data_IF_339128127535
#
_entry.id   IF_339128127535
#
_cell.length_a   1.000
_cell.length_b   1.000
_cell.length_c   1.000
_cell.angle_alpha   90.00
_cell.angle_beta   90.00
_cell.angle_gamma   90.00
#
_symmetry.space_group_name_H-M   'P 1'
#
loop_
_entity.id
_entity.type
_entity.pdbx_description
1 polymer ?
#
# COMPACT_ATOMS: atom_id res chain seq x y z
N UNK A 1 10.57 -31.10 73.25
CA UNK A 1 9.95 -30.70 72.05
C UNK A 1 9.28 -29.06 72.46
N UNK A 2 9.36 -28.66 71.28
CA UNK A 2 8.64 -27.39 70.38
C UNK A 2 8.17 -26.49 71.44
N UNK A 3 8.62 -25.34 71.75
CA UNK A 3 8.40 -23.53 71.58
C UNK A 3 9.45 -22.87 72.37
N UNK A 4 10.15 -22.52 71.06
CA UNK A 4 10.96 -21.41 70.94
C UNK A 4 11.97 -21.02 69.84
N UNK A 5 11.38 -21.29 68.69
CA UNK A 5 11.92 -21.19 67.30
C UNK A 5 10.97 -20.97 66.43
N UNK A 6 10.10 -20.28 66.88
CA UNK A 6 9.05 -20.43 66.33
C UNK A 6 8.40 -18.86 66.07
N UNK A 7 9.39 -17.73 65.99
CA UNK A 7 9.21 -16.05 66.43
C UNK A 7 10.08 -15.43 65.29
N UNK A 8 11.17 -16.20 64.99
CA UNK A 8 12.15 -15.67 64.17
C UNK A 8 11.34 -15.80 62.64
N UNK A 9 11.05 -16.56 62.21
CA UNK A 9 10.12 -16.57 60.86
C UNK A 9 9.06 -15.72 60.61
N UNK A 10 8.36 -15.48 61.78
CA UNK A 10 7.49 -14.78 61.49
C UNK A 10 7.58 -12.93 61.45
N UNK A 11 9.19 -12.81 61.34
CA UNK A 11 8.92 -11.48 61.50
C UNK A 11 9.83 -10.99 60.02
N UNK A 12 10.34 -11.90 59.55
CA UNK A 12 10.70 -11.58 58.04
C UNK A 12 9.66 -11.93 57.29
N UNK A 13 8.44 -12.38 57.13
CA UNK A 13 7.20 -12.60 56.42
C UNK A 13 6.10 -10.96 56.50
N UNK A 14 6.57 -10.43 57.79
CA UNK A 14 5.86 -9.19 58.15
C UNK A 14 6.54 -8.30 57.23
N UNK A 15 7.87 -7.85 57.21
CA UNK A 15 8.83 -7.06 56.06
C UNK A 15 8.93 -7.51 54.97
N UNK A 16 8.43 -8.95 54.33
CA UNK A 16 8.57 -9.22 52.72
C UNK A 16 7.58 -9.11 52.19
N UNK A 17 5.86 -9.12 52.96
CA UNK A 17 4.85 -9.56 51.94
C UNK A 17 3.81 -8.23 52.54
N UNK A 18 4.56 -6.44 52.62
CA UNK A 18 3.89 -5.74 52.09
C UNK A 18 4.31 -5.58 50.60
N UNK A 19 4.70 -6.46 49.66
CA UNK A 19 4.29 -6.34 48.20
C UNK A 19 2.99 -5.33 48.52
N UNK A 20 3.39 -3.82 47.83
CA UNK A 20 2.65 -2.77 48.04
C UNK A 20 1.85 -3.12 46.31
N UNK A 21 0.87 -4.01 46.83
CA UNK A 21 -0.26 -3.50 45.74
C UNK A 21 -0.79 -2.05 45.57
N UNK A 22 -0.12 -1.22 45.10
CA UNK A 22 -0.42 0.34 44.93
C UNK A 22 -0.97 -0.76 43.31
N UNK A 23 -2.16 -0.26 43.29
CA UNK A 23 -2.13 -0.74 41.52
C UNK A 23 -1.16 0.48 41.06
N UNK A 24 0.04 -0.10 40.67
CA UNK A 24 0.92 1.24 39.52
C UNK A 24 -0.66 1.39 38.71
N UNK A 25 -1.34 2.76 38.97
CA UNK A 25 -1.45 3.63 38.18
C UNK A 25 -1.02 3.99 37.33
N UNK A 26 -1.04 2.94 35.95
CA UNK A 26 -0.48 3.62 34.57
C UNK A 26 -0.41 4.80 34.62
N UNK A 27 0.81 5.32 34.29
CA UNK A 27 0.46 7.11 34.33
C UNK A 27 -0.88 7.63 33.69
N UNK A 28 -1.31 8.30 33.90
CA UNK A 28 -2.68 8.67 33.49
C UNK A 28 -2.25 9.88 32.52
N UNK A 29 -1.79 9.36 31.05
CA UNK A 29 -1.64 10.13 30.16
C UNK A 29 -2.60 11.13 29.78
N UNK A 30 -2.46 12.30 30.03
CA UNK A 30 -2.90 13.68 29.56
C UNK A 30 -2.78 14.31 28.32
N UNK A 31 -3.51 14.16 27.72
CA UNK A 31 -4.24 14.11 26.08
C UNK A 31 -4.05 15.66 25.95
N UNK A 32 -3.46 16.60 25.46
CA UNK A 32 -4.19 18.22 25.57
C UNK A 32 -4.33 18.17 23.49
N UNK A 33 -5.49 18.75 22.88
CA UNK A 33 -5.29 19.15 21.52
C UNK A 33 -5.35 20.46 21.55
N UNK A 34 -4.99 21.12 20.48
CA UNK A 34 -4.85 22.30 20.10
C UNK A 34 -5.36 22.73 18.35
N UNK A 35 -6.81 22.81 18.09
CA UNK A 35 -6.63 23.19 16.50
C UNK A 35 -5.75 24.15 15.90
N UNK A 36 -5.35 23.75 15.00
CA UNK A 36 -4.37 25.11 13.94
C UNK A 36 -5.26 24.67 12.63
N UNK A 37 -5.71 24.14 12.18
CA UNK A 37 -6.15 23.79 10.62
C UNK A 37 -6.97 22.53 10.17
N UNK A 38 -7.76 22.91 9.00
CA UNK A 38 -8.27 21.41 8.21
C UNK A 38 -8.32 22.54 7.16
N UNK A 39 -8.93 21.04 6.11
CA UNK A 39 -9.22 21.00 4.69
C UNK A 39 -9.86 19.64 4.34
N UNK A 40 -9.81 19.60 2.86
CA UNK A 40 -10.26 18.33 2.38
C UNK A 40 -9.32 18.60 0.62
N UNK A 41 -8.94 17.28 0.38
CA UNK A 41 -8.42 17.07 -0.98
C UNK A 41 -8.44 15.70 -1.90
N UNK A 42 -8.65 15.70 -2.96
CA UNK A 42 -8.34 14.47 -3.74
C UNK A 42 -7.20 13.54 -4.11
N UNK A 43 -6.84 12.45 -3.05
CA UNK A 43 -6.02 11.46 -3.63
C UNK A 43 -5.97 10.92 -4.73
N UNK A 44 -5.14 10.43 -5.75
CA UNK A 44 -4.88 9.40 -6.85
C UNK A 44 -3.81 8.72 -6.30
N UNK A 45 -4.09 7.88 -6.08
CA UNK A 45 -3.55 6.62 -5.63
C UNK A 45 -2.75 5.62 -6.61
N UNK A 46 -2.34 5.74 -7.42
CA UNK A 46 -1.91 4.53 -8.19
C UNK A 46 -1.45 3.49 -7.76
N UNK A 47 -2.05 1.76 -8.03
CA UNK A 47 -1.92 0.52 -7.67
C UNK A 47 -1.57 -0.56 -8.09
N UNK A 48 -1.56 -0.23 -9.76
CA UNK A 48 -1.12 -1.08 -10.68
C UNK A 48 -0.87 -0.44 -12.05
N UNK A 49 0.24 -0.98 -13.19
CA UNK A 49 -0.13 -0.73 -13.80
C UNK A 49 0.34 -1.50 -15.20
N UNK A 50 -0.43 -1.07 -15.98
CA UNK A 50 -0.96 -2.09 -17.19
C UNK A 50 -0.66 -1.91 -18.83
N UNK A 51 0.29 -3.03 -19.39
CA UNK A 51 0.96 -2.63 -20.59
C UNK A 51 0.57 -3.42 -21.57
N UNK A 52 0.41 -3.05 -22.55
CA UNK A 52 0.44 -4.10 -23.94
C UNK A 52 1.28 -3.80 -25.16
N UNK A 53 1.17 -4.84 -25.72
CA UNK A 53 2.55 -4.81 -26.98
C UNK A 53 2.47 -3.47 -27.94
N UNK A 54 3.50 -2.58 -27.77
CA UNK A 54 3.36 -1.33 -29.02
C UNK A 54 2.65 -2.45 -30.20
N UNK A 55 2.57 -1.54 -31.19
CA UNK A 55 1.98 -2.03 -33.02
C UNK A 55 3.65 -2.55 -33.55
N UNK A 56 3.22 -3.35 -34.54
CA UNK A 56 4.25 -3.73 -35.50
C UNK A 56 4.05 -3.71 -36.72
N UNK A 57 4.48 -2.35 -37.57
CA UNK A 57 4.10 -1.81 -38.50
C UNK A 57 3.35 -3.57 -39.74
N UNK A 58 2.05 -3.29 -40.50
CA UNK A 58 2.09 -4.71 -41.38
C UNK A 58 1.84 -6.04 -40.67
N UNK A 59 1.66 -6.01 -39.44
CA UNK A 59 1.20 -6.97 -38.24
C UNK A 59 -0.28 -7.14 -37.62
N UNK A 60 -0.94 -8.03 -37.93
CA UNK A 60 -1.91 -8.17 -37.04
C UNK A 60 -1.69 -8.68 -35.48
N UNK A 61 -2.05 -8.63 -34.84
CA UNK A 61 -1.61 -8.90 -33.19
C UNK A 61 -2.58 -8.37 -32.41
N UNK A 62 -2.51 -9.81 -31.30
CA UNK A 62 -3.57 -9.14 -30.20
C UNK A 62 -2.93 -9.07 -28.97
N UNK A 63 -2.88 -8.22 -28.02
CA UNK A 63 -2.10 -8.41 -26.64
C UNK A 63 -3.37 -7.66 -25.78
N UNK A 64 -3.53 -8.51 -24.77
CA UNK A 64 -4.18 -8.43 -23.84
C UNK A 64 -3.62 -8.73 -22.17
N UNK A 65 -3.86 -7.75 -20.99
CA UNK A 65 -3.39 -8.04 -20.01
C UNK A 65 -4.45 -8.10 -18.91
N UNK A 66 -4.59 -8.80 -17.86
CA UNK A 66 -5.18 -9.14 -16.92
C UNK A 66 -4.80 -8.68 -15.72
N UNK A 67 -5.27 -8.12 -14.82
CA UNK A 67 -4.62 -8.14 -13.28
C UNK A 67 -6.02 -8.54 -12.43
N UNK A 68 -5.84 -9.67 -11.64
CA UNK A 68 -6.73 -9.78 -11.07
C UNK A 68 -6.06 -9.91 -9.47
N UNK A 69 -6.82 -9.37 -8.61
CA UNK A 69 -6.70 -9.57 -6.97
C UNK A 69 -8.12 -10.22 -6.26
N UNK A 70 -8.12 -11.22 -5.53
CA UNK A 70 -8.94 -11.83 -4.51
C UNK A 70 -8.80 -11.75 -2.86
N UNK A 71 -9.84 -11.96 -2.95
CA UNK A 71 -9.69 -12.55 -1.17
C UNK A 71 -10.70 -13.32 -1.09
N UNK A 72 -10.35 -14.19 -0.27
CA UNK A 72 -10.73 -15.50 0.08
C UNK A 72 -11.03 -16.09 1.48
N UNK A 73 -12.15 -16.97 2.00
CA UNK A 73 -11.97 -17.52 3.07
C UNK A 73 -10.74 -17.52 3.72
N UNK A 74 -10.20 -18.65 2.60
CA UNK A 74 -8.46 -19.17 2.84
C UNK A 74 -7.30 -17.88 2.95
N UNK A 75 -7.53 -16.89 2.84
CA UNK A 75 -6.64 -16.29 2.80
C UNK A 75 -6.84 -14.72 2.48
N UNK A 76 -6.13 -13.53 2.45
CA UNK A 76 -6.54 -12.21 1.79
C UNK A 76 -5.60 -11.78 0.89
N UNK A 77 -6.44 -11.01 0.29
CA UNK A 77 -5.61 -10.68 -0.84
C UNK A 77 -4.32 -9.61 -0.82
N UNK A 78 -3.97 -8.98 -1.69
CA UNK A 78 -2.63 -8.39 -1.89
C UNK A 78 -3.26 -6.74 -0.63
N UNK A 79 -2.17 -6.51 -0.30
CA UNK A 79 -2.57 -5.77 0.63
C UNK A 79 -1.22 -4.10 0.66
N UNK A 80 -1.95 -3.07 0.41
CA UNK A 80 -1.38 -2.13 -0.10
C UNK A 80 -0.91 -1.54 1.59
N UNK A 81 0.47 -1.05 1.93
CA UNK A 81 0.66 -0.35 3.17
C UNK A 81 1.16 0.80 2.12
N UNK A 82 0.28 2.00 2.77
CA UNK A 82 0.41 3.32 2.25
C UNK A 82 0.79 4.14 3.73
N UNK A 83 2.53 4.61 3.66
CA UNK A 83 2.64 5.57 4.41
C UNK A 83 3.22 7.19 4.12
N UNK A 84 2.59 8.04 5.16
CA UNK A 84 3.21 9.47 4.78
C UNK A 84 4.69 9.64 5.54
N UNK A 85 5.30 10.18 4.46
CA UNK A 85 6.41 11.06 4.88
C UNK A 85 6.76 12.38 4.76
N UNK A 86 7.26 12.64 5.90
CA UNK A 86 7.18 14.27 5.77
C UNK A 86 7.90 15.26 5.05
N UNK A 87 7.67 15.15 3.97
CA UNK A 87 8.92 16.16 3.00
C UNK A 87 9.50 17.10 3.57
N UNK A 88 8.49 19.00 4.23
CA UNK A 88 8.98 19.93 4.81
C UNK A 88 7.30 20.46 5.93
N UNK A 89 8.10 21.12 6.76
CA UNK A 89 7.20 21.62 7.78
C UNK A 89 7.95 22.71 8.69
N UNK A 90 7.75 23.23 9.84
CA UNK A 90 8.16 24.18 10.87
C UNK A 90 8.95 23.51 11.86
N UNK A 91 9.57 22.36 11.77
CA UNK A 91 11.03 21.67 12.38
C UNK A 91 10.29 20.84 13.56
N UNK A 92 9.08 20.69 13.45
CA UNK A 92 8.53 19.71 14.51
C UNK A 92 8.18 18.34 14.14
N UNK A 93 8.12 17.19 14.98
CA UNK A 93 7.52 16.25 14.78
C UNK A 93 6.33 15.95 14.33
N UNK A 94 5.67 15.26 13.31
CA UNK A 94 4.42 15.43 12.63
C UNK A 94 4.09 13.52 12.40
N UNK A 95 2.88 13.50 13.13
CA UNK A 95 1.78 12.47 13.04
C UNK A 95 1.15 12.14 12.03
N UNK A 96 1.04 11.23 11.68
CA UNK A 96 -0.56 11.22 10.61
C UNK A 96 -1.47 9.74 11.46
N UNK A 97 -3.06 10.02 11.08
CA UNK A 97 -3.68 9.16 11.95
C UNK A 97 -4.89 9.57 11.04
N UNK A 98 -4.94 7.82 10.29
CA UNK A 98 -6.42 7.53 10.08
C UNK A 98 -7.18 7.18 10.96
N UNK A 99 -7.69 8.12 10.70
CA UNK A 99 -9.70 7.98 11.93
C UNK A 99 -10.73 7.09 10.88
N UNK A 100 -10.42 6.93 9.93
CA UNK A 100 -12.00 6.21 9.20
C UNK A 100 -10.95 4.71 8.96
N UNK A 101 -11.94 3.65 8.96
CA UNK A 101 -12.32 2.37 8.38
C UNK A 101 -13.43 2.43 8.04
N UNK A 102 -13.06 1.87 6.61
CA UNK A 102 -13.93 0.61 5.74
C UNK A 102 -14.05 -0.46 5.07
N UNK A 103 -15.11 -0.66 4.80
CA UNK A 103 -15.33 -1.76 3.83
C UNK A 103 -16.48 -1.77 2.58
N UNK A 104 -16.22 -1.83 1.19
CA UNK A 104 -16.82 -1.48 0.72
C UNK A 104 -16.67 -2.52 -0.35
N UNK A 105 -17.47 -3.28 -1.21
CA UNK A 105 -17.13 -4.17 -2.12
C UNK A 105 -16.81 -4.10 -3.27
N UNK A 106 -16.97 -2.74 -3.72
CA UNK A 106 -16.73 -1.93 -5.29
C UNK A 106 -15.51 -0.84 -4.70
N UNK A 107 -15.16 -0.33 -3.93
CA UNK A 107 -14.05 0.28 -3.22
C UNK A 107 -13.44 0.08 -2.55
N UNK A 108 -13.28 -1.87 -2.11
CA UNK A 108 -12.06 -2.15 -1.23
C UNK A 108 -12.22 -1.91 0.11
N UNK A 109 -11.20 -2.20 1.35
CA UNK A 109 -11.08 -1.78 2.29
C UNK A 109 -9.76 -1.33 2.87
N UNK A 110 -9.98 -0.01 3.76
CA UNK A 110 -9.02 0.98 4.23
C UNK A 110 -9.11 0.58 5.79
N UNK A 111 -8.27 -0.47 6.50
CA UNK A 111 -8.06 0.02 7.73
C UNK A 111 -6.13 0.31 8.10
N UNK A 112 -6.14 0.83 9.61
CA UNK A 112 -4.88 1.04 10.00
C UNK A 112 -3.97 0.12 10.11
N UNK A 113 -2.41 0.56 9.82
CA UNK A 113 -1.58 -0.29 9.93
C UNK A 113 -0.95 -0.60 10.76
N UNK A 114 0.04 -1.18 11.23
CA UNK A 114 1.01 -1.45 12.31
C UNK A 114 1.71 -0.43 13.22
N UNK A 115 1.96 0.48 12.07
CA UNK A 115 2.65 1.88 12.57
C UNK A 115 1.71 2.89 11.83
N UNK A 116 2.45 3.97 13.19
CA UNK A 116 0.87 5.20 13.00
C UNK A 116 0.75 6.01 12.10
N UNK A 117 1.75 6.13 11.45
CA UNK A 117 1.91 6.96 9.67
C UNK A 117 1.57 6.49 8.61
N UNK A 118 1.34 4.95 8.84
CA UNK A 118 0.60 4.11 7.39
C UNK A 118 -0.75 3.70 8.06
N UNK A 119 -1.10 3.04 6.93
CA UNK A 119 -2.56 2.48 6.96
C UNK A 119 -2.56 1.33 5.74
N UNK A 120 -2.93 0.15 5.79
CA UNK A 120 -3.32 -0.65 4.92
C UNK A 120 -4.86 -0.40 4.01
N UNK A 121 -4.62 -0.61 2.65
CA UNK A 121 -5.67 -0.64 1.54
C UNK A 121 -5.66 -2.15 0.98
N UNK A 122 -6.98 -2.61 0.78
CA UNK A 122 -7.00 -4.37 0.00
C UNK A 122 -7.76 -4.01 -0.82
N UNK A 123 -7.96 -4.01 -2.33
CA UNK A 123 -8.67 -3.85 -3.42
C UNK A 123 -9.47 -4.31 -3.32
N UNK A 124 -9.23 -5.89 -3.12
CA UNK A 124 -10.74 -6.64 -3.27
C UNK A 124 -11.51 -6.74 -2.47
N UNK A 125 -11.39 -5.74 -1.19
CA UNK A 125 -11.78 -5.66 0.41
C UNK A 125 -11.29 -7.50 0.81
N UNK A 126 -12.02 -7.37 2.07
CA UNK A 126 -11.62 -8.23 3.18
C UNK A 126 -12.79 -9.85 2.55
N UNK A 127 -12.77 -10.48 3.16
CA UNK A 127 -13.67 -11.76 2.70
C UNK A 127 -13.58 -12.26 4.42
N UNK A 128 -14.96 -12.32 5.07
CA UNK A 128 -15.27 -12.70 6.08
C UNK A 128 -15.97 -13.84 6.24
N UNK A 129 -16.52 -14.52 7.29
CA UNK A 129 -17.15 -15.03 8.12
C UNK A 129 -18.72 -15.30 6.66
N UNK A 130 -18.60 -16.23 5.86
CA UNK A 130 -19.50 -16.61 5.26
C UNK A 130 -19.87 -16.50 3.34
N UNK A 131 -18.28 -15.67 3.47
CA UNK A 131 -18.06 -14.92 1.78
C UNK A 131 -16.97 -16.11 1.76
N UNK A 132 -17.41 -16.66 0.01
CA UNK A 132 -16.44 -17.32 -0.76
C UNK A 132 -15.37 -17.24 -1.41
N UNK A 133 -15.48 -15.55 -2.26
CA UNK A 133 -14.74 -15.15 -2.95
C UNK A 133 -15.50 -13.89 -2.54
N UNK A 134 -13.95 -12.95 -3.03
CA UNK A 134 -14.58 -11.18 -3.08
C UNK A 134 -13.11 -11.00 -4.38
N UNK A 135 -13.30 -9.97 -5.50
CA UNK A 135 -12.34 -9.96 -6.40
C UNK A 135 -12.49 -8.50 -7.23
N UNK A 136 -10.91 -7.73 -7.43
CA UNK A 136 -11.17 -7.11 -8.35
C UNK A 136 -10.28 -7.69 -9.80
N UNK A 137 -10.81 -7.59 -10.58
CA UNK A 137 -10.44 -7.94 -12.04
C UNK A 137 -10.57 -6.97 -13.38
N UNK A 138 -9.44 -6.62 -13.44
CA UNK A 138 -8.98 -5.35 -14.48
C UNK A 138 -8.23 -5.84 -15.45
N UNK A 139 -9.44 -5.76 -17.05
CA UNK A 139 -8.68 -5.83 -18.32
C UNK A 139 -8.50 -4.61 -18.83
N UNK A 140 -7.37 -4.81 -19.70
CA UNK A 140 -6.99 -4.05 -20.98
C UNK A 140 -6.96 -4.81 -22.24
N UNK A 141 -7.24 -4.44 -23.30
CA UNK A 141 -6.60 -5.24 -24.89
C UNK A 141 -6.12 -3.95 -25.86
N UNK A 142 -5.59 -4.36 -26.96
CA UNK A 142 -5.20 -3.54 -27.51
C UNK A 142 -4.02 -3.00 -28.14
N UNK A 143 -3.00 -2.25 -28.59
CA UNK A 143 -1.60 -1.89 -29.15
C UNK A 143 -1.20 -0.87 -28.31
N UNK A 144 -0.14 -1.14 -28.34
CA UNK A 144 0.49 0.03 -27.61
C UNK A 144 -0.12 1.06 -25.85
N UNK A 145 -0.85 0.06 -25.29
CA UNK A 145 -1.36 0.87 -24.24
C UNK A 145 -0.15 0.68 -23.08
N UNK A 146 -0.47 1.67 -22.47
CA UNK A 146 0.05 2.20 -21.15
C UNK A 146 -0.71 2.61 -20.11
N UNK A 147 -1.32 2.10 -19.54
CA UNK A 147 -2.21 2.58 -18.21
C UNK A 147 -1.80 2.55 -16.65
N UNK A 148 -2.36 3.34 -16.35
CA UNK A 148 -1.66 3.44 -14.91
C UNK A 148 -3.62 3.11 -14.17
N UNK A 149 -3.80 2.25 -13.49
CA UNK A 149 -4.68 1.71 -12.87
C UNK A 149 -4.77 2.56 -11.00
N UNK A 150 -5.77 3.56 -10.90
CA UNK A 150 -5.61 4.02 -9.89
C UNK A 150 -7.09 4.40 -8.44
N UNK A 151 -6.58 4.46 -7.79
CA UNK A 151 -8.13 4.70 -6.86
C UNK A 151 -8.11 5.86 -6.48
N UNK A 152 -9.23 6.75 -6.10
CA UNK A 152 -9.64 7.82 -5.92
C UNK A 152 -10.65 8.13 -4.38
N UNK A 153 -9.54 8.38 -3.69
CA UNK A 153 -10.35 8.78 -2.59
C UNK A 153 -10.19 10.39 -1.99
N UNK A 154 -11.28 10.56 -1.67
CA UNK A 154 -11.98 12.03 -1.02
C UNK A 154 -11.26 11.81 0.20
N UNK A 155 -10.18 12.76 0.66
CA UNK A 155 -9.56 12.83 2.00
C UNK A 155 -9.62 14.41 2.69
N UNK A 156 -10.58 14.05 3.56
CA UNK A 156 -11.10 15.27 4.52
C UNK A 156 -10.14 15.36 5.72
N UNK A 157 -9.02 16.42 6.36
CA UNK A 157 -8.08 16.15 7.54
C UNK A 157 -8.31 17.49 8.28
N UNK A 158 -7.49 17.32 9.50
CA UNK A 158 -7.38 18.22 10.56
C UNK A 158 -6.25 18.43 10.82
N UNK A 159 -5.58 19.50 11.35
CA UNK A 159 -4.05 19.86 11.58
C UNK A 159 -4.44 20.08 13.28
N UNK A 160 -3.25 19.49 14.10
CA UNK A 160 -3.54 19.50 15.96
C UNK A 160 -2.43 19.52 16.05
N UNK A 161 -2.07 20.63 16.89
CA UNK A 161 -1.28 20.68 18.08
C UNK A 161 -1.24 19.90 19.01
N UNK A 162 -0.57 18.75 19.18
CA UNK A 162 -1.06 17.78 20.31
C UNK A 162 0.37 17.76 21.27
N UNK A 163 -0.24 17.85 23.06
CA UNK A 163 0.80 17.38 24.14
C UNK A 163 0.25 16.31 25.11
N UNK A 164 1.20 15.62 24.69
CA UNK A 164 0.85 14.48 25.47
C UNK A 164 1.93 14.36 26.52
N UNK A 165 1.08 14.30 28.20
CA UNK A 165 2.07 14.16 29.37
C UNK A 165 2.01 12.70 30.06
N UNK A 166 2.87 12.29 29.87
CA UNK A 166 2.81 10.74 30.54
C UNK A 166 3.71 10.65 31.53
N UNK A 167 3.30 11.22 33.08
CA UNK A 167 3.93 11.04 34.18
C UNK A 167 5.10 12.29 34.32
N UNK A 168 6.13 12.59 34.42
CA UNK A 168 7.00 13.73 34.13
C UNK A 168 8.00 13.53 32.71
N UNK A 169 7.15 12.92 31.83
CA UNK A 169 7.76 13.17 30.32
C UNK A 169 6.39 13.69 29.80
N UNK A 170 6.97 14.75 28.55
CA UNK A 170 5.77 16.02 27.93
C UNK A 170 6.26 16.05 26.68
N UNK A 171 5.51 15.39 25.80
CA UNK A 171 5.99 15.43 24.56
C UNK A 171 4.96 16.57 23.35
N UNK A 172 5.35 17.25 22.51
CA UNK A 172 4.47 17.90 21.85
C UNK A 172 4.81 17.58 19.90
N UNK A 173 3.86 17.21 19.13
CA UNK A 173 4.03 17.40 18.11
C UNK A 173 2.84 17.62 17.20
N UNK A 174 3.07 17.78 16.21
CA UNK A 174 1.32 18.28 15.56
C UNK A 174 0.89 16.49 14.70
N UNK A 175 -0.28 16.20 14.90
CA UNK A 175 -1.02 15.43 14.07
C UNK A 175 -2.17 15.73 13.27
N UNK A 176 -2.28 15.01 11.88
CA UNK A 176 -3.04 15.32 10.82
C UNK A 176 -3.58 14.00 11.13
N UNK A 177 -4.89 14.53 11.64
CA UNK A 177 -5.96 13.36 12.07
C UNK A 177 -6.65 13.27 10.61
N UNK A 178 -7.00 12.54 9.76
CA UNK A 178 -7.25 12.41 8.54
C UNK A 178 -8.14 10.94 8.38
N UNK A 179 -9.60 11.11 7.73
CA UNK A 179 -10.19 10.56 6.52
C UNK A 179 -10.60 10.50 5.81
N UNK A 180 -10.18 9.35 5.06
CA UNK A 180 -10.89 8.36 3.58
C UNK A 180 -12.22 7.89 3.35
N UNK A 181 -12.91 8.84 1.99
CA UNK A 181 -14.11 8.31 1.51
C UNK A 181 -13.26 7.71 0.46
N UNK A 182 -14.43 6.90 -0.65
CA UNK A 182 -13.74 6.60 -1.30
C UNK A 182 -14.60 7.12 -2.74
N UNK A 183 -14.14 7.73 -4.21
CA UNK A 183 -14.98 8.00 -4.72
C UNK A 183 -14.66 7.25 -6.40
N UNK A 184 -13.98 5.89 -5.85
CA UNK A 184 -13.75 4.94 -7.44
C UNK A 184 -12.73 4.51 -7.78
N UNK A 185 -12.39 4.14 -8.80
CA UNK A 185 -11.22 3.39 -9.43
C UNK A 185 -10.96 3.50 -10.65
N UNK A 186 -10.12 3.84 -11.58
CA UNK A 186 -10.56 4.02 -13.13
C UNK A 186 -8.66 3.98 -13.69
N UNK A 187 -8.66 3.30 -15.16
CA UNK A 187 -7.14 3.05 -15.84
C UNK A 187 -7.32 4.52 -16.44
N UNK A 188 -5.82 5.19 -16.21
CA UNK A 188 -5.89 6.62 -17.01
C UNK A 188 -4.42 5.93 -17.74
N UNK A 189 -4.49 6.64 -18.80
CA UNK A 189 -3.44 6.83 -20.28
C UNK A 189 -1.94 6.99 -19.37
N UNK A 190 -0.90 6.41 -19.83
CA UNK A 190 0.53 7.42 -18.47
C UNK A 190 0.66 8.76 -19.76
N UNK A 191 1.04 9.75 -19.18
CA UNK A 191 1.20 10.11 -17.40
C UNK A 191 0.20 9.96 -16.97
N UNK A 192 -0.13 9.77 -15.96
CA UNK A 192 -1.24 10.28 -14.78
C UNK A 192 -0.79 9.31 -13.46
N UNK A 193 -1.46 10.49 -12.32
CA UNK A 193 -1.43 10.13 -10.42
C UNK A 193 0.62 9.80 -10.38
N UNK A 194 0.91 10.33 -10.57
CA UNK A 194 3.05 11.05 -10.90
C UNK A 194 3.49 9.57 -11.57
N UNK A 195 2.75 9.40 -12.25
CA UNK A 195 3.52 7.89 -12.77
C UNK A 195 3.63 8.16 -14.24
N UNK A 196 5.16 7.63 -14.74
CA UNK A 196 5.25 7.87 -16.24
C UNK A 196 5.46 6.70 -16.70
N UNK A 197 5.69 6.31 -17.90
CA UNK A 197 6.60 4.99 -18.07
C UNK A 197 7.75 4.51 -17.42
N UNK A 198 8.09 3.40 -17.54
CA UNK A 198 9.26 2.71 -16.49
C UNK A 198 10.63 2.75 -17.49
N UNK A 199 11.48 3.88 -16.71
CA UNK A 199 13.07 3.64 -17.43
C UNK A 199 13.28 2.10 -17.03
N UNK A 200 14.89 2.37 -17.96
CA UNK A 200 15.26 1.22 -17.74
C UNK A 200 16.13 0.06 -16.43
N UNK A 201 16.09 1.39 -15.19
CA UNK A 201 16.39 0.44 -13.84
C UNK A 201 15.43 0.42 -13.13
N UNK A 202 13.99 0.64 -13.70
CA UNK A 202 12.68 0.18 -12.78
C UNK A 202 12.02 -1.06 -13.64
N UNK A 203 12.75 -1.98 -14.59
CA UNK A 203 12.75 -3.26 -14.98
C UNK A 203 13.91 -4.17 -14.87
N UNK A 204 13.13 -5.31 -14.90
CA UNK A 204 13.86 -6.45 -14.88
C UNK A 204 14.10 -7.37 -15.69
N UNK A 205 14.44 -7.76 -16.83
CA UNK A 205 14.28 -8.97 -17.56
C UNK A 205 13.97 -10.57 -17.04
N UNK A 206 12.61 -10.85 -17.56
CA UNK A 206 12.02 -11.99 -17.35
C UNK A 206 12.07 -13.47 -18.17
N UNK A 207 12.24 -12.99 -19.56
CA UNK A 207 11.84 -14.21 -20.07
C UNK A 207 12.01 -13.67 -21.47
N UNK A 208 12.73 -14.36 -22.35
CA UNK A 208 13.06 -14.04 -24.04
C UNK A 208 12.16 -15.33 -24.57
N UNK A 209 11.40 -14.85 -25.02
CA UNK A 209 10.15 -15.93 -26.09
C UNK A 209 9.95 -15.59 -27.32
N UNK A 210 10.08 -16.61 -28.04
CA UNK A 210 10.09 -16.54 -29.49
C UNK A 210 8.40 -17.46 -29.84
N UNK A 211 7.07 -16.23 -30.85
CA UNK A 211 5.87 -16.55 -30.84
C UNK A 211 6.01 -16.66 -32.08
N UNK A 212 5.37 -18.13 -32.62
CA UNK A 212 5.45 -18.81 -33.62
C UNK A 212 3.78 -18.23 -34.35
N UNK A 213 3.69 -17.77 -35.68
CA UNK A 213 2.48 -17.30 -36.55
C UNK A 213 1.64 -17.89 -35.98
N UNK A 214 0.37 -17.24 -35.59
CA UNK A 214 -0.58 -17.66 -35.53
C UNK A 214 -1.21 -18.46 -33.89
N UNK A 215 0.29 -18.65 -33.13
CA UNK A 215 0.16 -18.67 -31.92
C UNK A 215 -0.25 -17.68 -30.91
N UNK A 216 -0.61 -18.22 -29.58
CA UNK A 216 -0.77 -17.26 -28.29
C UNK A 216 0.23 -17.95 -27.27
N UNK A 217 0.62 -16.98 -26.74
CA UNK A 217 1.63 -17.26 -25.47
C UNK A 217 0.93 -16.17 -24.12
N UNK A 218 0.83 -16.99 -23.10
CA UNK A 218 0.55 -16.23 -22.04
C UNK A 218 1.22 -16.21 -20.83
N UNK A 219 1.91 -15.08 -20.52
CA UNK A 219 2.71 -15.18 -19.29
C UNK A 219 2.38 -14.72 -17.95
N UNK A 220 2.30 -15.64 -16.72
CA UNK A 220 1.87 -14.95 -15.22
C UNK A 220 3.29 -14.49 -14.79
N UNK A 221 3.07 -12.79 -13.77
CA UNK A 221 3.95 -12.69 -13.48
C UNK A 221 4.27 -13.33 -12.07
N UNK A 222 3.35 -14.22 -11.58
CA UNK A 222 3.51 -15.23 -10.48
C UNK A 222 4.26 -16.37 -10.79
N UNK A 223 4.27 -16.73 -11.89
CA UNK A 223 5.18 -18.11 -12.58
C UNK A 223 6.53 -17.75 -12.55
N UNK A 224 6.91 -16.05 -12.37
CA UNK A 224 8.29 -15.81 -12.97
C UNK A 224 8.93 -16.64 -11.35
N UNK A 225 10.65 -17.02 -11.94
CA UNK A 225 11.55 -16.99 -10.42
C UNK A 225 12.49 -15.82 -9.99
N UNK A 226 11.95 -14.93 -10.41
CA UNK A 226 12.43 -13.64 -9.73
C UNK A 226 11.30 -12.14 -9.68
N UNK A 227 10.50 -12.89 -9.08
CA UNK A 227 9.54 -11.46 -8.74
C UNK A 227 9.84 -11.34 -7.30
N UNK A 228 10.23 -10.16 -7.33
CA UNK A 228 10.47 -9.06 -5.54
C UNK A 228 9.34 -9.91 -4.64
N UNK A 229 10.17 -10.13 -3.67
CA UNK A 229 9.04 -9.95 -2.73
C UNK A 229 8.49 -8.66 -2.25
N UNK A 230 8.59 -7.54 -3.05
CA UNK A 230 8.22 -6.20 -2.20
C UNK A 230 8.21 -5.51 -3.90
N UNK A 231 7.61 -4.62 -4.24
CA UNK A 231 7.02 -3.46 -4.98
C UNK A 231 6.80 -2.34 -4.30
N UNK A 232 7.60 -1.27 -4.61
CA UNK A 232 7.49 0.03 -3.85
C UNK A 232 7.77 1.43 -5.35
N UNK A 233 6.70 2.29 -4.52
CA UNK A 233 5.91 3.31 -5.20
C UNK A 233 6.13 4.73 -5.01
N UNK A 234 5.93 6.04 -5.40
CA UNK A 234 5.57 7.09 -4.93
C UNK A 234 4.18 7.26 -5.30
N UNK A 235 3.01 7.28 -4.45
CA UNK A 235 1.96 7.45 -4.99
C UNK A 235 1.54 8.79 -5.44
N UNK A 236 1.62 10.26 -4.45
CA UNK A 236 1.48 11.38 -4.47
C UNK A 236 1.76 12.55 -3.19
N UNK A 237 1.73 13.82 -3.80
CA UNK A 237 2.56 14.77 -2.42
C UNK A 237 1.16 15.82 -2.02
N UNK A 238 1.00 15.61 -0.65
CA UNK A 238 0.18 16.52 -0.46
C UNK A 238 0.55 17.47 0.70
N UNK A 239 0.28 18.81 0.60
CA UNK A 239 -0.16 19.78 1.24
C UNK A 239 -1.20 20.41 2.07
N UNK A 240 -0.68 20.59 3.76
CA UNK A 240 -2.13 20.11 4.76
C UNK A 240 -1.41 21.89 5.17
N UNK A 241 -2.79 22.07 4.97
CA UNK A 241 -2.74 23.58 6.21
C UNK A 241 -2.81 23.62 7.21
N UNK A 242 -1.79 23.75 8.20
CA UNK A 242 -1.30 23.81 9.66
C UNK A 242 -1.79 25.79 10.33
N UNK A 243 -2.57 26.21 9.62
CA UNK A 243 -2.48 27.71 9.91
C UNK A 243 -2.09 28.44 10.26
N UNK A 244 -1.59 28.89 11.20
CA UNK A 244 -0.42 29.49 12.23
C UNK A 244 1.17 29.00 11.70
N UNK A 245 1.00 27.89 11.65
CA UNK A 245 2.34 27.12 11.56
C UNK A 245 2.55 27.11 10.23
N UNK A 246 1.62 27.68 9.10
CA UNK A 246 1.92 27.26 7.86
C UNK A 246 1.64 26.00 7.15
N UNK A 247 2.58 25.66 5.80
CA UNK A 247 2.03 24.47 5.21
C UNK A 247 2.95 23.49 5.24
N UNK A 248 2.63 22.73 6.33
CA UNK A 248 2.79 20.74 6.21
C UNK A 248 3.04 20.18 4.68
N UNK A 249 4.02 19.46 4.40
CA UNK A 249 4.34 19.07 2.74
C UNK A 249 4.82 17.66 3.23
N UNK A 250 3.88 16.65 2.37
CA UNK A 250 4.17 15.16 3.09
C UNK A 250 4.44 14.59 1.65
N UNK A 251 4.62 13.49 1.32
CA UNK A 251 4.61 12.36 0.47
C UNK A 251 3.39 10.91 0.81
N UNK A 252 3.19 10.35 0.34
CA UNK A 252 2.28 9.12 0.52
C UNK A 252 2.80 8.04 -0.58
N UNK A 253 3.83 6.92 -0.10
CA UNK A 253 4.48 5.89 -0.09
C UNK A 253 3.74 5.01 -0.18
N UNK A 254 3.80 4.07 -1.56
CA UNK A 254 3.28 2.49 -1.37
C UNK A 254 4.11 1.31 -1.65
N UNK A 255 3.65 0.34 -0.68
CA UNK A 255 4.20 -0.52 -0.76
C UNK A 255 3.65 -1.77 -0.34
N UNK A 256 4.02 -2.64 -1.30
CA UNK A 256 3.11 -4.40 -1.45
C UNK A 256 4.17 -5.64 -1.71
N UNK A 257 3.31 -6.56 -1.51
CA UNK A 257 3.74 -7.83 -2.04
C UNK A 257 2.66 -8.47 -2.45
N UNK A 258 2.87 -9.55 -3.27
CA UNK A 258 1.57 -10.13 -4.08
C UNK A 258 1.52 -11.12 -3.83
N UNK A 259 -0.15 -11.29 -2.84
CA UNK A 259 -0.20 -12.39 -2.67
C UNK A 259 -0.26 -13.78 -3.11
N UNK A 260 -0.48 -14.80 -2.75
CA UNK A 260 -0.58 -15.86 -3.29
C UNK A 260 -1.40 -16.76 -4.16
N UNK A 261 -2.54 -15.44 -3.87
CA UNK A 261 -3.77 -16.01 -5.10
C UNK A 261 -4.07 -14.89 -5.88
N UNK A 262 -2.81 -13.71 -6.17
CA UNK A 262 -3.39 -12.80 -7.09
C UNK A 262 -2.02 -12.87 -8.09
N UNK A 263 -2.61 -12.22 -9.37
CA UNK A 263 -1.94 -13.06 -10.68
C UNK A 263 -2.48 -11.54 -11.75
N UNK A 264 -1.03 -11.20 -12.34
CA UNK A 264 -0.89 -10.16 -13.33
C UNK A 264 -0.65 -11.22 -14.37
N UNK A 265 -1.46 -10.91 -15.81
CA UNK A 265 -1.55 -12.07 -16.77
C UNK A 265 -1.30 -10.98 -18.30
N UNK A 266 -0.27 -11.20 -18.93
CA UNK A 266 -0.18 -11.01 -20.03
C UNK A 266 -0.22 -11.74 -21.13
N UNK A 267 -1.20 -11.91 -22.57
CA UNK A 267 -1.33 -12.65 -23.63
C UNK A 267 -1.08 -12.01 -24.61
N UNK A 268 -0.55 -12.74 -25.50
CA UNK A 268 0.12 -12.36 -26.72
C UNK A 268 0.17 -13.15 -28.08
N UNK A 269 -0.35 -12.61 -29.35
CA UNK A 269 -0.29 -13.64 -30.43
C UNK A 269 -0.62 -12.64 -31.45
N UNK A 270 0.18 -13.12 -32.31
CA UNK A 270 0.98 -12.26 -33.94
C UNK A 270 0.26 -13.28 -35.14
N UNK A 271 0.11 -12.72 -36.31
CA UNK A 271 0.18 -13.29 -37.51
C UNK A 271 1.46 -13.55 -37.96
N UNK A 272 2.62 -13.48 -37.66
CA UNK A 272 3.86 -13.77 -37.80
C UNK A 272 5.14 -14.01 -36.94
N UNK A 273 6.08 -15.01 -37.49
CA UNK A 273 7.22 -14.98 -35.88
C UNK A 273 7.71 -13.83 -35.04
N UNK A 274 8.03 -13.59 -34.38
CA UNK A 274 8.26 -12.99 -33.37
C UNK A 274 8.90 -13.26 -32.44
N UNK A 275 10.06 -12.48 -31.37
CA UNK A 275 10.51 -12.26 -30.86
C UNK A 275 10.33 -11.71 -29.87
N UNK A 276 9.91 -11.83 -28.28
CA UNK A 276 9.51 -10.58 -27.46
C UNK A 276 10.88 -10.91 -26.34
N UNK A 277 11.08 -9.65 -25.58
CA UNK A 277 11.64 -10.02 -24.54
C UNK A 277 10.62 -9.80 -23.39
N UNK A 278 10.71 -9.82 -22.25
CA UNK A 278 9.41 -9.46 -21.06
C UNK A 278 10.53 -8.73 -20.27
N UNK A 279 9.73 -7.90 -19.90
CA UNK A 279 10.48 -7.36 -18.31
C UNK A 279 9.35 -7.18 -17.29
N UNK A 280 10.14 -7.44 -16.66
CA UNK A 280 9.11 -7.01 -14.71
C UNK A 280 9.15 -5.25 -14.35
N UNK A 281 8.29 -4.20 -14.26
CA UNK A 281 8.37 -3.39 -13.70
C UNK A 281 8.43 -3.64 -12.15
N UNK A 282 9.42 -3.10 -12.05
CA UNK A 282 10.25 -3.08 -10.21
C UNK A 282 8.67 -2.22 -9.63
N UNK A 283 8.02 -1.03 -9.79
CA UNK A 283 7.26 -0.47 -9.23
C UNK A 283 6.37 -1.06 -8.60
N UNK A 284 5.53 -1.84 -9.83
CA UNK A 284 4.22 -2.14 -9.51
C UNK A 284 3.49 -3.70 -9.98
N UNK A 285 4.98 -4.19 -10.51
CA UNK A 285 4.48 -6.13 -10.66
C UNK A 285 4.16 -5.87 -11.54
N UNK A 286 4.11 -5.35 -12.67
CA UNK A 286 3.24 -5.62 -14.05
C UNK A 286 4.44 -5.77 -15.03
N UNK A 287 4.08 -7.06 -15.97
CA UNK A 287 4.72 -7.27 -17.47
C UNK A 287 4.84 -6.37 -18.32
N UNK A 288 5.56 -5.62 -18.35
CA UNK A 288 6.05 -4.79 -20.27
C UNK A 288 6.49 -5.93 -21.11
N UNK A 289 6.32 -5.81 -22.40
CA UNK A 289 6.96 -6.17 -23.45
C UNK A 289 7.40 -5.59 -24.50
N UNK A 290 8.58 -6.18 -24.60
CA UNK A 290 9.13 -5.34 -26.58
C UNK A 290 9.70 -6.56 -27.27
N UNK A 291 9.40 -5.61 -28.74
CA UNK A 291 9.82 -6.48 -29.65
C UNK A 291 11.13 -6.92 -30.04
N UNK A 292 12.28 -8.17 -29.87
CA UNK A 292 13.38 -8.70 -30.27
C UNK A 292 13.84 -8.18 -31.31
N UNK A 293 14.68 -6.60 -31.86
CA UNK A 293 14.82 -6.91 -33.18
C UNK A 293 15.36 -7.96 -33.63
N UNK A 294 15.53 -8.81 -35.26
CA UNK A 294 16.59 -9.58 -35.32
C UNK A 294 17.42 -9.62 -35.83
N UNK A 295 18.41 -7.93 -35.84
CA UNK A 295 19.63 -7.15 -36.11
C UNK A 295 20.05 -6.63 -34.82
N UNK A 296 21.01 -7.80 -34.53
CA UNK A 296 22.17 -6.88 -33.59
C UNK A 296 23.61 -7.34 -34.48
#
# INVERSE_FOLDING_TARGET
MLLAVGCAVALIVALGVIDIFMPLRSPSSVRSTEFLGRGDMILHVPIMTMYTAPPLPGQSIASNVTWSIRSTHNGPSTAYVLGWRLLSGPGVTVRFVLNTTFSDPNAGSIGPSETRDEFSYYPAGTCGLGCTERGLEQKVGGLGVADVVLVIWKMTYAVLNVTETSGAARSSFLEVDYSLSPMGSVGEPMPAANVSRPSAKDLASVAIENVPAGNQITISARGLPQVPNVFSHDATTAAFDAGRLGTLTAHLTTQYSWSSVDDYRLSFSTTTNVSLQFFLDLRFGSLLIEYISPEG
#
